data_IF_751726126703
#
_entry.id   IF_751726126703
#
_cell.length_a   1.000
_cell.length_b   1.000
_cell.length_c   1.000
_cell.angle_alpha   90.00
_cell.angle_beta   90.00
_cell.angle_gamma   90.00
#
_symmetry.space_group_name_H-M   'P 1'
#
loop_
_entity.id
_entity.type
_entity.pdbx_description
1 polymer ?
#
# COMPACT_ATOMS: atom_id res chain seq x y z
N UNK A 1 1.83 7.48 -3.39
CA UNK A 1 2.67 6.67 -4.51
C UNK A 1 2.55 5.17 -3.29
N UNK A 2 1.48 4.67 -4.18
CA UNK A 2 0.96 3.19 -3.44
C UNK A 2 1.59 2.40 -4.54
N UNK A 3 0.69 2.01 -5.37
CA UNK A 3 0.80 0.78 -6.18
C UNK A 3 2.64 0.85 -6.89
N UNK A 4 3.19 1.81 -6.89
CA UNK A 4 4.46 2.62 -7.37
C UNK A 4 5.30 1.55 -6.39
N UNK A 5 4.91 2.15 -5.11
CA UNK A 5 5.82 1.61 -4.15
C UNK A 5 5.49 0.50 -3.57
N UNK A 6 4.60 -0.25 -3.48
CA UNK A 6 4.40 -1.86 -3.34
C UNK A 6 3.86 -2.20 -3.89
N UNK A 7 3.72 -2.52 -5.45
CA UNK A 7 3.09 -3.41 -6.32
C UNK A 7 2.65 -4.39 -6.20
N UNK A 8 3.17 -5.52 -5.28
CA UNK A 8 3.01 -6.63 -4.89
C UNK A 8 1.69 -6.79 -3.98
N UNK A 9 1.25 -5.27 -3.43
CA UNK A 9 0.54 -5.53 -2.31
C UNK A 9 -0.81 -4.41 -2.55
N UNK A 10 -0.57 -3.18 -3.69
CA UNK A 10 -1.72 -2.44 -4.29
C UNK A 10 -1.40 -2.14 -5.59
N UNK A 11 -3.10 -2.01 -5.92
CA UNK A 11 -2.87 -1.44 -7.14
C UNK A 11 -3.70 -0.56 -7.20
N UNK A 12 -4.09 0.50 -8.23
CA UNK A 12 -4.90 1.65 -8.88
C UNK A 12 -5.58 0.98 -10.01
N UNK A 13 -7.11 1.14 -9.58
CA UNK A 13 -8.40 1.12 -10.64
C UNK A 13 -7.56 2.66 -11.49
N UNK A 14 -8.87 2.31 -12.64
CA UNK A 14 -8.61 3.38 -13.82
C UNK A 14 -9.16 5.29 -13.57
N UNK A 15 -9.84 4.98 -12.07
CA UNK A 15 -10.19 5.77 -11.54
C UNK A 15 -9.28 6.80 -10.49
N UNK A 16 -8.08 5.76 -10.48
CA UNK A 16 -6.93 6.20 -9.78
C UNK A 16 -6.93 5.75 -7.81
N UNK A 17 -8.43 5.21 -7.31
CA UNK A 17 -8.37 4.65 -6.41
C UNK A 17 -7.33 3.56 -6.01
N UNK A 18 -6.92 3.58 -4.97
CA UNK A 18 -5.91 2.28 -4.48
C UNK A 18 -6.83 1.11 -4.12
N UNK A 19 -6.48 0.00 -4.59
CA UNK A 19 -6.93 -1.50 -4.31
C UNK A 19 -6.17 -2.53 -3.53
N UNK A 20 -6.46 -2.72 -2.34
CA UNK A 20 -5.70 -4.01 -1.83
C UNK A 20 -5.47 -5.45 -2.74
N UNK A 21 -4.04 -5.72 -3.37
CA UNK A 21 -4.40 -6.84 -3.78
C UNK A 21 -4.11 -7.70 -2.97
N UNK A 22 -3.31 -8.03 -1.59
CA UNK A 22 -2.88 -8.89 -0.44
C UNK A 22 -3.16 -8.18 0.96
N UNK A 23 -3.91 -8.93 1.63
CA UNK A 23 -4.31 -8.19 3.00
C UNK A 23 -3.24 -8.35 4.05
N UNK A 24 -2.83 -9.76 3.73
CA UNK A 24 -1.53 -10.12 4.48
C UNK A 24 -0.19 -10.36 4.02
N UNK A 25 0.65 -9.47 3.85
CA UNK A 25 2.04 -9.53 2.84
C UNK A 25 2.60 -9.92 3.66
N UNK A 26 3.80 -10.91 3.10
CA UNK A 26 4.58 -11.81 3.35
C UNK A 26 5.72 -10.34 3.67
N UNK A 27 6.94 -11.26 4.76
CA UNK A 27 7.39 -10.32 5.65
C UNK A 27 8.58 -9.44 4.45
N UNK A 28 8.71 -9.80 3.27
CA UNK A 28 9.19 -9.19 2.06
C UNK A 28 9.08 -8.22 1.60
N UNK A 29 7.68 -7.58 2.06
CA UNK A 29 6.81 -7.08 1.37
C UNK A 29 6.48 -5.74 2.52
N UNK A 30 6.99 -6.26 3.81
CA UNK A 30 7.01 -5.69 4.74
C UNK A 30 6.86 -3.88 5.22
N UNK A 31 8.63 -3.41 4.63
CA UNK A 31 9.40 -2.25 4.54
C UNK A 31 8.99 -1.61 3.32
N UNK A 32 8.33 -2.27 1.71
CA UNK A 32 7.21 -1.63 1.13
C UNK A 32 6.03 -0.74 1.31
N UNK A 33 5.57 -1.56 1.85
CA UNK A 33 4.12 -0.90 2.94
C UNK A 33 4.35 -0.16 3.64
N UNK A 34 5.02 -0.31 4.66
CA UNK A 34 5.40 0.48 5.44
C UNK A 34 5.81 2.32 4.69
N UNK A 35 6.56 2.10 3.86
CA UNK A 35 7.06 3.46 3.14
C UNK A 35 5.68 3.79 1.97
N UNK A 36 5.11 2.82 1.47
CA UNK A 36 3.52 3.18 0.48
C UNK A 36 2.69 4.28 1.73
N UNK A 37 2.90 3.06 2.97
CA UNK A 37 1.96 4.30 4.03
C UNK A 37 2.55 5.65 4.17
N UNK A 38 3.73 5.72 4.35
CA UNK A 38 4.37 7.16 4.50
C UNK A 38 4.33 8.34 3.49
N UNK A 39 4.43 7.68 2.64
CA UNK A 39 4.37 8.60 0.87
C UNK A 39 2.31 8.50 0.88
N UNK A 40 1.69 8.62 1.61
CA UNK A 40 0.67 8.43 1.18
C UNK A 40 -0.51 9.89 1.80
N UNK A 41 0.02 10.77 0.33
CA UNK A 41 -0.39 12.50 0.35
C UNK A 41 -2.00 12.21 1.35
N UNK A 42 -2.67 11.89 0.72
CA UNK A 42 -4.46 11.42 1.32
C UNK A 42 -4.39 10.57 2.51
N UNK A 43 -3.68 9.99 3.01
CA UNK A 43 -3.43 9.32 4.54
C UNK A 43 -4.86 8.50 4.64
N UNK A 44 -4.78 7.80 3.04
CA UNK A 44 -5.89 7.05 2.64
C UNK A 44 -5.46 5.41 3.46
N UNK A 45 -4.12 5.06 3.67
CA UNK A 45 -3.52 3.92 4.18
C UNK A 45 -3.05 3.77 6.00
N UNK A 46 -3.34 2.82 6.02
CA UNK A 46 -2.89 2.71 7.48
C UNK A 46 -2.39 1.76 7.46
N UNK A 47 -1.36 1.00 8.69
CA UNK A 47 -0.91 -0.04 9.17
C UNK A 47 -2.07 -0.26 10.47
N UNK A 48 -2.75 -1.63 10.47
CA UNK A 48 -3.60 -2.20 11.49
C UNK A 48 -2.72 -2.88 12.59
N UNK A 49 -2.92 -2.24 13.66
CA UNK A 49 -2.15 -2.24 14.83
C UNK A 49 -1.16 -1.95 15.67
N UNK A 50 -1.14 -0.34 15.57
CA UNK A 50 -0.32 0.84 16.13
C UNK A 50 -1.17 0.84 17.90
#
# INVERSE_FOLDING_TARGET
MCALTAPEVFDQDDDGIVVTLTEQPGPEATDAVREAVQLCPAGALKLAGS
#
